data_IF_950958758875
#
_entry.id   IF_950958758875
#
_cell.length_a   1.000
_cell.length_b   1.000
_cell.length_c   1.000
_cell.angle_alpha   90.00
_cell.angle_beta   90.00
_cell.angle_gamma   90.00
#
_symmetry.space_group_name_H-M   'P 1'
#
loop_
_entity.id
_entity.type
_entity.pdbx_description
1 polymer ?
#
# COMPACT_ATOMS: atom_id res chain seq x y z
N UNK A 1 -18.60 -44.52 12.25
CA UNK A 1 -18.98 -43.79 12.20
C UNK A 1 -18.42 -42.53 12.01
N UNK A 2 -18.81 -41.34 11.28
CA UNK A 2 -17.71 -40.60 10.87
C UNK A 2 -18.57 -38.66 11.35
N UNK A 3 -17.59 -38.62 12.48
CA UNK A 3 -18.05 -37.30 13.06
C UNK A 3 -17.81 -36.10 11.58
N UNK A 4 -18.51 -35.52 11.39
CA UNK A 4 -18.23 -34.44 10.68
C UNK A 4 -18.09 -33.33 11.81
N UNK A 5 -16.37 -32.88 11.65
CA UNK A 5 -16.31 -31.67 12.83
C UNK A 5 -16.99 -30.48 11.51
N UNK A 6 -17.73 -29.87 11.95
CA UNK A 6 -18.24 -28.66 11.40
C UNK A 6 -17.30 -27.65 11.84
N UNK A 7 -16.54 -26.97 11.03
CA UNK A 7 -15.86 -25.76 11.56
C UNK A 7 -16.58 -24.84 11.90
N UNK A 8 -16.54 -24.57 13.31
CA UNK A 8 -17.30 -23.14 13.16
C UNK A 8 -16.81 -21.95 12.55
N UNK A 9 -16.86 -21.51 11.45
CA UNK A 9 -17.36 -20.12 10.83
C UNK A 9 -17.25 -19.38 12.18
N UNK A 10 -16.39 -18.22 11.85
CA UNK A 10 -16.55 -17.05 12.94
C UNK A 10 -18.05 -16.04 12.08
N UNK A 11 -18.64 -15.83 13.45
CA UNK A 11 -19.89 -15.23 13.25
C UNK A 11 -19.44 -13.52 13.05
N UNK A 12 -20.51 -12.84 12.38
CA UNK A 12 -20.15 -11.32 11.50
C UNK A 12 -19.96 -10.22 12.90
N UNK A 13 -20.78 -10.50 14.20
CA UNK A 13 -20.08 -10.10 14.97
C UNK A 13 -18.34 -10.49 15.73
N UNK A 14 -18.05 -11.06 15.75
CA UNK A 14 -16.47 -11.93 16.08
C UNK A 14 -15.88 -11.34 15.39
N UNK A 15 -15.66 -11.15 13.70
CA UNK A 15 -14.93 -10.37 12.62
C UNK A 15 -15.30 -8.95 12.90
N UNK A 16 -16.62 -8.27 13.25
CA UNK A 16 -16.32 -6.76 13.31
C UNK A 16 -15.32 -6.93 14.00
N UNK A 17 -15.84 -7.16 15.42
CA UNK A 17 -14.76 -7.22 17.16
C UNK A 17 -13.27 -6.73 16.30
N UNK A 18 -12.76 -8.38 15.66
CA UNK A 18 -11.63 -7.98 14.89
C UNK A 18 -11.40 -7.19 14.32
N UNK A 19 -11.82 -6.12 13.37
CA UNK A 19 -11.80 -5.41 12.45
C UNK A 19 -11.38 -4.18 13.47
N UNK A 20 -12.45 -4.00 14.71
CA UNK A 20 -12.04 -3.15 15.39
C UNK A 20 -10.72 -2.97 16.00
N UNK A 21 -10.49 -4.44 16.80
CA UNK A 21 -9.52 -3.91 17.47
C UNK A 21 -7.74 -4.26 16.73
N UNK A 22 -8.12 -4.33 15.37
CA UNK A 22 -7.07 -3.99 14.11
C UNK A 22 -6.86 -2.44 13.80
N UNK A 23 -7.79 -1.59 13.88
CA UNK A 23 -8.21 -0.13 13.62
C UNK A 23 -7.39 0.35 15.10
N UNK A 24 -7.98 -0.09 16.00
CA UNK A 24 -7.18 0.61 17.60
C UNK A 24 -5.76 0.48 17.33
N UNK A 25 -5.24 -1.14 16.94
CA UNK A 25 -3.63 -1.09 16.71
C UNK A 25 -2.64 -0.87 16.01
N UNK A 26 -3.27 -0.43 14.37
CA UNK A 26 -2.26 -0.09 13.56
C UNK A 26 -2.68 1.15 13.35
N UNK A 27 -2.08 2.52 13.85
CA UNK A 27 -1.55 3.67 14.55
C UNK A 27 -0.50 3.92 13.60
N UNK A 28 -0.35 5.26 12.80
CA UNK A 28 1.09 5.63 11.72
C UNK A 28 1.27 6.51 12.80
N UNK A 29 2.82 6.63 12.93
CA UNK A 29 3.54 7.94 13.96
C UNK A 29 3.28 9.32 13.10
N UNK A 30 3.24 8.99 11.77
CA UNK A 30 3.53 10.13 10.83
C UNK A 30 2.82 9.24 9.61
N UNK A 31 2.16 10.08 8.39
CA UNK A 31 1.86 9.98 7.20
C UNK A 31 1.94 10.63 6.32
N UNK A 32 2.65 10.20 4.87
CA UNK A 32 3.07 11.37 4.05
C UNK A 32 2.63 11.00 2.35
N UNK A 33 2.65 11.43 1.58
CA UNK A 33 2.17 11.35 -0.09
C UNK A 33 3.36 10.06 -0.34
N UNK A 34 4.59 9.88 0.54
CA UNK A 34 5.45 9.32 -0.41
C UNK A 34 5.11 7.77 0.49
N UNK A 35 4.02 8.02 2.03
CA UNK A 35 3.77 6.47 2.20
C UNK A 35 2.59 6.10 1.26
N UNK A 36 1.97 7.22 1.15
CA UNK A 36 0.74 6.27 0.49
C UNK A 36 1.28 5.69 -0.75
N UNK A 37 2.25 6.05 -1.47
CA UNK A 37 2.87 5.73 -2.78
C UNK A 37 3.34 3.78 -2.38
N UNK A 38 4.11 4.34 -1.39
CA UNK A 38 5.17 2.83 -1.19
C UNK A 38 3.70 1.99 -0.25
N UNK A 39 3.22 2.35 0.42
CA UNK A 39 1.56 1.52 0.49
C UNK A 39 1.21 0.70 -0.66
N UNK A 40 0.66 1.74 -1.14
CA UNK A 40 -0.07 1.32 -2.45
C UNK A 40 0.67 0.46 -3.41
N UNK A 41 1.76 0.83 -3.86
CA UNK A 41 2.56 -0.44 -4.47
C UNK A 41 3.26 -1.78 -3.75
N UNK A 42 2.88 -1.68 -2.38
CA UNK A 42 3.01 -2.90 -1.49
C UNK A 42 1.59 -3.61 -1.59
N UNK A 43 0.60 -3.16 -1.56
CA UNK A 43 -0.70 -4.04 -1.95
C UNK A 43 -0.33 -4.27 -3.57
N UNK A 44 -0.24 -3.56 -4.55
CA UNK A 44 -0.18 -4.05 -6.13
C UNK A 44 0.62 -5.03 -5.95
N UNK A 45 1.74 -5.07 -5.23
CA UNK A 45 2.85 -6.25 -5.43
C UNK A 45 2.18 -7.42 -4.49
N UNK A 46 1.65 -7.65 -3.51
CA UNK A 46 0.86 -8.89 -3.23
C UNK A 46 -0.27 -9.17 -3.69
N UNK A 47 -1.26 -8.02 -3.87
CA UNK A 47 -2.41 -8.67 -5.00
C UNK A 47 -1.79 -9.32 -6.04
N UNK A 48 -0.54 -9.11 -6.53
CA UNK A 48 -0.30 -9.63 -8.34
C UNK A 48 0.50 -10.97 -7.73
N UNK A 49 1.45 -11.19 -6.35
CA UNK A 49 1.58 -12.55 -6.45
C UNK A 49 0.01 -13.50 -5.35
N UNK A 50 -1.16 -12.89 -5.52
CA UNK A 50 -1.97 -13.99 -5.08
C UNK A 50 -2.17 -14.74 -6.12
N UNK A 51 -3.12 -15.80 -5.24
CA UNK A 51 -3.65 -17.17 -6.05
C UNK A 51 -5.15 -16.43 -6.99
N UNK A 52 -5.77 -15.35 -6.43
CA UNK A 52 -6.80 -14.45 -7.05
C UNK A 52 -6.59 -13.86 -8.94
N UNK A 53 -4.99 -13.51 -8.42
CA UNK A 53 -4.57 -12.91 -9.71
C UNK A 53 -4.12 -13.88 -10.42
N UNK A 54 -3.89 -14.78 -10.55
CA UNK A 54 -2.99 -16.27 -11.15
C UNK A 54 -4.84 -16.47 -11.72
N UNK A 55 -5.98 -16.39 -11.25
CA UNK A 55 -6.98 -16.92 -11.92
C UNK A 55 -7.61 -15.65 -12.78
N UNK A 56 -6.97 -14.69 -13.14
CA UNK A 56 -7.44 -13.72 -13.81
C UNK A 56 -8.38 -12.78 -12.85
N UNK A 57 -7.94 -12.53 -11.53
CA UNK A 57 -8.97 -11.44 -11.09
C UNK A 57 -8.44 -9.98 -11.08
N UNK A 58 -9.13 -8.86 -11.88
CA UNK A 58 -8.48 -7.70 -11.21
C UNK A 58 -8.94 -6.70 -9.73
N UNK A 59 -7.88 -5.63 -9.28
CA UNK A 59 -8.33 -5.49 -8.37
C UNK A 59 -7.80 -3.76 -8.55
N UNK A 60 -9.04 -2.78 -7.97
CA UNK A 60 -8.41 -1.29 -7.92
C UNK A 60 -8.28 -1.26 -6.63
N UNK A 61 -7.47 -0.07 -6.80
CA UNK A 61 -6.66 0.71 -5.19
C UNK A 61 -6.67 1.78 -5.28
N UNK A 62 -7.40 2.51 -4.23
CA UNK A 62 -7.20 3.88 -3.70
C UNK A 62 -6.71 4.44 -2.57
N UNK A 63 -5.65 5.10 -2.24
CA UNK A 63 -5.51 5.97 -1.28
C UNK A 63 -5.62 7.47 -1.37
N UNK A 64 -6.35 8.05 -0.62
CA UNK A 64 -7.20 9.11 -0.48
C UNK A 64 -6.43 10.06 1.06
N UNK A 65 -6.40 11.29 1.08
CA UNK A 65 -6.58 11.76 2.15
C UNK A 65 -8.12 12.13 2.63
N UNK A 66 -8.14 12.57 4.13
CA UNK A 66 -9.80 11.90 4.67
C UNK A 66 -10.46 13.18 3.53
N UNK A 67 -9.99 14.44 3.02
CA UNK A 67 -10.72 15.25 2.48
C UNK A 67 -10.86 15.05 1.29
N UNK A 68 -10.77 13.79 0.73
CA UNK A 68 -10.64 13.25 -0.70
C UNK A 68 -9.69 13.77 -1.98
N UNK A 69 -8.48 14.40 -1.46
CA UNK A 69 -7.14 14.25 -2.47
C UNK A 69 -6.47 13.21 -2.57
N UNK A 70 -6.40 12.57 -3.73
CA UNK A 70 -5.88 11.30 -4.26
C UNK A 70 -4.45 11.61 -3.80
N UNK A 71 -3.52 10.50 -3.42
CA UNK A 71 -2.07 10.36 -3.11
C UNK A 71 -1.60 8.90 -3.89
N UNK A 72 -2.54 7.51 -4.36
CA UNK A 72 -2.48 7.29 -4.89
C UNK A 72 -3.33 6.63 -5.39
N UNK A 73 -3.98 6.06 -7.00
CA UNK A 73 -5.08 5.41 -7.43
C UNK A 73 -4.09 3.99 -8.24
N UNK A 74 -4.42 3.16 -8.28
CA UNK A 74 -4.06 2.00 -9.52
C UNK A 74 -5.37 0.65 -9.65
N UNK A 75 -5.49 0.65 -11.23
CA UNK A 75 -5.70 -0.68 -11.62
C UNK A 75 -4.79 -1.90 -11.62
N UNK A 76 -5.37 -2.85 -10.84
CA UNK A 76 -4.54 -4.36 -11.31
C UNK A 76 -4.97 -5.44 -11.98
N UNK A 77 -4.77 -6.11 -13.01
CA UNK A 77 -5.05 -6.54 -13.75
C UNK A 77 -4.42 -7.00 -15.39
N UNK A 78 -5.00 -7.64 -15.93
CA UNK A 78 -4.53 -7.84 -17.27
C UNK A 78 -5.48 -7.31 -18.76
N UNK A 79 -6.19 -6.49 -17.60
CA UNK A 79 -7.44 -5.33 -19.11
C UNK A 79 -7.91 -6.19 -20.22
N UNK A 80 -8.22 -7.73 -19.95
CA UNK A 80 -8.50 -8.57 -21.58
C UNK A 80 -7.89 -9.69 -21.68
N UNK A 81 -7.57 -10.37 -20.17
CA UNK A 81 -7.51 -11.57 -19.94
C UNK A 81 -8.19 -12.60 -21.18
N UNK A 82 -7.38 -13.60 -21.93
CA UNK A 82 -8.07 -14.26 -23.01
C UNK A 82 -9.16 -15.32 -23.05
N UNK A 83 -9.11 -15.77 -21.39
CA UNK A 83 -10.02 -16.18 -20.71
C UNK A 83 -11.62 -15.98 -20.46
N UNK A 84 -11.40 -14.53 -20.23
CA UNK A 84 -12.88 -13.68 -20.63
C UNK A 84 -13.31 -13.49 -19.09
N UNK A 85 -12.56 -14.38 -17.93
CA UNK A 85 -13.23 -13.80 -16.79
C UNK A 85 -12.86 -12.26 -16.15
N UNK A 86 -13.45 -12.29 -15.10
CA UNK A 86 -13.92 -10.30 -14.74
C UNK A 86 -12.89 -10.10 -14.38
N UNK A 87 -11.98 -9.20 -14.86
CA UNK A 87 -10.84 -8.32 -14.92
C UNK A 87 -12.11 -6.77 -13.89
N UNK A 88 -11.41 -5.93 -13.36
CA UNK A 88 -12.02 -4.59 -13.28
C UNK A 88 -13.19 -4.27 -14.17
N UNK A 89 -14.37 -4.52 -13.59
CA UNK A 89 -15.15 -3.86 -14.60
C UNK A 89 -15.69 -2.46 -13.72
N UNK A 90 -16.67 -2.03 -14.36
CA UNK A 90 -17.16 -0.24 -14.27
C UNK A 90 -17.19 -0.14 -13.63
N UNK A 91 -18.31 -1.07 -12.46
CA UNK A 91 -19.25 -0.86 -10.72
C UNK A 91 -17.67 -1.00 -9.94
N UNK A 92 -16.19 -1.27 -10.25
CA UNK A 92 -15.79 -1.64 -9.30
C UNK A 92 -15.00 -0.09 -8.36
N UNK A 93 -15.19 0.86 -9.63
CA UNK A 93 -14.68 2.25 -8.56
C UNK A 93 -15.45 2.94 -7.94
N UNK A 94 -16.79 2.21 -8.62
CA UNK A 94 -18.53 3.04 -7.78
C UNK A 94 -18.30 1.73 -6.16
N UNK A 95 -17.98 0.90 -6.28
CA UNK A 95 -17.64 0.23 -5.41
C UNK A 95 -16.91 0.82 -4.30
N UNK A 96 -15.72 0.69 -4.77
CA UNK A 96 -14.76 1.40 -4.21
C UNK A 96 -14.99 2.66 -3.26
N UNK A 97 -15.51 3.78 -3.78
CA UNK A 97 -16.13 5.32 -3.46
C UNK A 97 -16.96 4.93 -2.64
N UNK A 98 -17.68 3.87 -2.68
CA UNK A 98 -18.81 3.74 -1.83
C UNK A 98 -18.32 2.87 -0.45
N UNK A 99 -17.16 2.08 -0.40
CA UNK A 99 -16.57 2.23 0.68
C UNK A 99 -15.72 2.83 1.85
N UNK A 100 -15.25 3.90 0.96
CA UNK A 100 -14.38 4.97 0.99
C UNK A 100 -15.04 6.30 1.80
N UNK A 101 -17.00 6.30 1.34
CA UNK A 101 -17.41 7.12 2.05
C UNK A 101 -18.03 6.38 3.59
N UNK A 102 -18.04 5.38 3.23
CA UNK A 102 -18.59 4.69 4.77
C UNK A 102 -17.76 4.75 5.62
N UNK A 103 -15.93 5.17 5.27
CA UNK A 103 -14.97 4.73 6.21
C UNK A 103 -15.21 6.52 6.58
N UNK A 104 -15.43 7.61 5.67
CA UNK A 104 -15.41 8.64 6.14
C UNK A 104 -16.73 9.22 6.94
N UNK A 105 -17.85 8.38 6.65
CA UNK A 105 -18.56 8.67 7.09
C UNK A 105 -18.78 8.25 8.91
N UNK A 106 -18.26 7.04 9.14
CA UNK A 106 -18.23 6.51 10.38
C UNK A 106 -17.11 5.97 10.86
N UNK A 107 -16.10 6.80 10.55
CA UNK A 107 -14.60 6.83 11.20
C UNK A 107 -13.52 5.66 11.20
N UNK A 108 -14.48 3.95 10.70
CA UNK A 108 -14.37 3.18 10.60
C UNK A 108 -14.07 1.95 9.35
N UNK A 109 -13.14 1.02 9.21
CA UNK A 109 -13.32 0.27 8.25
C UNK A 109 -14.53 -0.47 7.76
N UNK A 110 -14.38 -0.23 6.28
CA UNK A 110 -15.70 -0.79 5.49
C UNK A 110 -15.81 -2.43 6.10
N UNK A 111 -15.08 -2.72 6.43
CA UNK A 111 -15.43 -4.39 6.60
C UNK A 111 -15.90 -4.38 8.36
N UNK A 112 -15.48 -3.51 8.85
CA UNK A 112 -16.61 -3.19 10.26
C UNK A 112 -17.78 -2.72 10.05
N UNK A 113 -17.56 -2.20 9.52
CA UNK A 113 -19.22 -1.33 8.54
C UNK A 113 -20.31 -2.72 8.37
N UNK A 114 -19.52 -3.48 7.46
CA UNK A 114 -20.42 -4.25 6.53
C UNK A 114 -20.50 -5.30 7.81
N UNK A 115 -19.75 -6.09 8.73
CA UNK A 115 -19.93 -6.89 9.51
C UNK A 115 -20.68 -6.38 10.73
N UNK A 116 -20.66 -5.43 11.14
CA UNK A 116 -21.36 -4.98 12.34
C UNK A 116 -22.80 -5.02 11.68
N UNK A 117 -23.10 -4.32 10.18
CA UNK A 117 -24.81 -4.19 10.13
C UNK A 117 -25.37 -5.60 9.58
N UNK A 118 -24.35 -6.47 8.80
CA UNK A 118 -25.00 -8.20 8.90
C UNK A 118 -25.29 -8.66 10.25
N UNK A 119 -24.69 -8.30 11.01
CA UNK A 119 -24.73 -9.24 12.76
C UNK A 119 -25.75 -8.57 13.40
N UNK A 120 -26.01 -7.33 13.02
CA UNK A 120 -27.42 -6.56 13.17
C UNK A 120 -29.04 -6.69 12.83
N UNK A 121 -28.57 -7.36 11.41
CA UNK A 121 -29.16 -7.82 10.26
C UNK A 121 -30.01 -6.62 9.50
N UNK A 122 -29.37 -5.37 9.92
CA UNK A 122 -30.15 -4.05 8.95
C UNK A 122 -29.26 -3.69 7.72
N UNK A 123 -30.59 -3.81 6.89
CA UNK A 123 -30.09 -3.77 5.42
C UNK A 123 -29.72 -2.31 5.11
N UNK A 124 -28.67 -2.19 4.18
CA UNK A 124 -27.95 -0.94 3.56
C UNK A 124 -29.19 0.22 3.98
N UNK A 125 -30.19 0.00 3.16
CA UNK A 125 -31.62 1.06 2.84
C UNK A 125 -31.83 0.99 4.19
N UNK A 126 -31.82 0.61 5.17
CA UNK A 126 -32.58 1.21 6.47
C UNK A 126 -31.54 1.52 7.26
N UNK A 127 -30.04 1.60 6.96
CA UNK A 127 -28.87 2.76 7.43
C UNK A 127 -29.07 3.90 6.76
N UNK A 128 -29.64 4.74 5.73
CA UNK A 128 -29.75 5.17 4.81
C UNK A 128 -28.45 5.40 4.44
N UNK A 129 -27.67 4.30 4.01
CA UNK A 129 -26.53 4.01 3.08
C UNK A 129 -26.99 3.69 2.00
N UNK A 130 -25.77 4.35 1.00
CA UNK A 130 -25.80 4.49 -0.39
C UNK A 130 -26.59 3.46 -1.27
N UNK A 131 -27.33 3.34 -2.71
CA UNK A 131 -27.56 2.61 -3.34
C UNK A 131 -26.62 1.22 -3.53
N UNK A 132 -25.32 1.60 -3.38
CA UNK A 132 -24.34 0.13 -3.51
C UNK A 132 -23.76 -0.19 -1.94
N UNK A 133 -24.09 -1.62 -2.10
CA UNK A 133 -23.95 -2.27 -0.61
C UNK A 133 -22.21 -1.56 -0.10
N UNK A 134 -22.41 -1.50 0.67
CA UNK A 134 -20.93 -1.27 1.97
C UNK A 134 -20.31 -3.11 1.76
N UNK A 135 -18.82 -2.92 1.05
CA UNK A 135 -17.99 -4.25 1.15
C UNK A 135 -16.85 -3.61 1.60
N UNK A 136 -16.01 -4.81 2.47
CA UNK A 136 -15.05 -4.95 3.24
C UNK A 136 -13.75 -4.49 1.75
N UNK A 137 -12.40 -3.83 2.31
CA UNK A 137 -11.57 -3.52 1.91
C UNK A 137 -10.99 -2.07 1.94
N UNK A 138 -12.16 -1.46 2.22
CA UNK A 138 -11.13 0.41 2.99
C UNK A 138 -10.87 0.28 4.86
N UNK A 139 -9.76 1.08 4.88
CA UNK A 139 -9.17 0.94 5.86
C UNK A 139 -9.40 2.53 6.35
N UNK A 140 -9.17 3.64 7.70
CA UNK A 140 -9.08 4.18 8.06
C UNK A 140 -7.33 3.90 8.55
N UNK A 141 -6.39 5.33 8.05
CA UNK A 141 -5.64 5.91 8.58
C UNK A 141 -5.50 6.55 9.69
N UNK A 142 -5.37 6.51 10.78
CA UNK A 142 -5.02 6.87 11.90
C UNK A 142 -3.45 7.63 12.70
N UNK A 143 -3.71 8.16 12.69
CA UNK A 143 -1.81 8.67 13.35
C UNK A 143 -2.16 8.52 15.40
N UNK A 144 -1.00 8.02 15.51
CA UNK A 144 -0.65 8.04 17.10
C UNK A 144 -1.07 9.24 17.66
N UNK A 145 -1.20 10.30 17.36
CA UNK A 145 -0.99 11.65 17.80
C UNK A 145 -2.39 12.17 17.75
N UNK A 146 -2.99 11.89 16.40
CA UNK A 146 -4.37 12.49 15.98
C UNK A 146 -5.81 11.50 16.50
N UNK A 147 -6.42 11.39 17.14
CA UNK A 147 -7.31 10.71 17.84
C UNK A 147 -8.73 11.18 17.36
N UNK A 148 -8.89 12.49 16.98
CA UNK A 148 -9.76 13.20 16.09
C UNK A 148 -10.62 12.86 14.92
N UNK A 149 -10.07 13.08 13.91
CA UNK A 149 -10.14 12.07 13.15
C UNK A 149 -9.15 11.23 12.30
N UNK A 150 -9.34 10.23 10.98
CA UNK A 150 -8.04 9.54 10.29
C UNK A 150 -7.71 10.68 9.38
N UNK A 151 -6.75 10.63 9.08
CA UNK A 151 -5.40 11.56 7.96
C UNK A 151 -6.00 11.47 6.59
N UNK A 152 -6.29 9.70 6.48
CA UNK A 152 -6.35 9.20 5.16
C UNK A 152 -7.31 7.96 5.34
N UNK A 153 -7.43 7.52 3.92
CA UNK A 153 -8.48 6.32 3.96
C UNK A 153 -7.63 5.75 2.63
N UNK A 154 -7.08 3.72 2.87
CA UNK A 154 -6.58 3.20 1.78
C UNK A 154 -8.00 2.02 1.63
N UNK A 155 -7.77 1.97 0.33
CA UNK A 155 -8.96 1.18 0.33
C UNK A 155 -8.73 0.36 -1.26
N UNK A 156 -9.08 -1.14 -1.24
CA UNK A 156 -8.81 -2.08 -2.31
C UNK A 156 -10.54 -2.80 -2.55
N UNK A 157 -10.63 -2.75 -4.05
CA UNK A 157 -11.78 -3.91 -4.07
C UNK A 157 -11.34 -4.51 -5.66
N UNK A 158 -11.98 -5.56 -5.46
CA UNK A 158 -11.93 -7.27 -5.79
C UNK A 158 -13.32 -7.74 -6.27
N UNK A 159 -13.94 -7.47 -5.00
CA UNK A 159 -15.83 -8.24 -5.04
C UNK A 159 -15.09 -8.85 -4.35
N UNK A 160 -14.23 -9.47 -3.03
CA UNK A 160 -13.94 -10.37 -2.12
C UNK A 160 -14.01 -9.70 -1.23
N UNK A 161 -14.74 -9.15 -0.51
CA UNK A 161 -14.84 -8.18 0.93
C UNK A 161 -13.99 -8.83 2.23
N UNK A 162 -14.01 -9.92 2.36
CA UNK A 162 -13.28 -10.30 3.63
C UNK A 162 -11.32 -10.20 2.86
N UNK A 163 -11.56 -10.93 1.69
CA UNK A 163 -9.70 -11.24 1.38
C UNK A 163 -8.76 -9.37 1.14
N UNK A 164 -10.44 -8.67 0.44
CA UNK A 164 -9.59 -7.25 0.16
C UNK A 164 -9.37 -6.93 1.51
N UNK A 165 -10.34 -6.81 2.74
CA UNK A 165 -9.72 -6.27 3.89
C UNK A 165 -8.34 -6.96 4.96
N UNK A 166 -8.15 -8.64 4.35
CA UNK A 166 -7.45 -9.19 4.43
C UNK A 166 -5.77 -8.30 4.24
N UNK A 167 -5.98 -8.27 2.45
CA UNK A 167 -5.08 -8.07 2.18
C UNK A 167 -4.66 -6.37 2.77
N UNK A 168 -5.28 -5.33 2.92
CA UNK A 168 -5.39 -3.85 3.34
C UNK A 168 -4.60 -3.85 4.77
N UNK A 169 -5.13 -4.92 5.62
CA UNK A 169 -4.81 -5.09 7.14
C UNK A 169 -3.58 -5.49 6.94
N UNK A 170 -3.29 -6.98 6.50
CA UNK A 170 -1.99 -7.09 6.47
C UNK A 170 -0.62 -6.12 5.93
N UNK A 171 -1.06 -5.31 4.73
CA UNK A 171 -0.29 -4.40 3.94
C UNK A 171 0.27 -3.04 5.29
N UNK A 172 -0.90 -2.96 5.67
CA UNK A 172 -0.85 -1.83 6.78
C UNK A 172 0.21 -2.39 7.92
N UNK A 173 0.25 -3.50 8.49
CA UNK A 173 0.59 -4.32 9.47
C UNK A 173 1.68 -4.42 9.48
N UNK A 174 2.61 -4.58 8.25
CA UNK A 174 3.95 -4.74 7.69
C UNK A 174 4.63 -3.92 7.41
N UNK A 175 3.80 -2.68 6.80
CA UNK A 175 4.18 -1.07 6.83
C UNK A 175 5.10 -0.56 8.22
N UNK A 176 3.89 -0.53 8.64
CA UNK A 176 3.72 0.13 10.22
C UNK A 176 5.30 -1.00 10.71
N UNK A 177 5.19 -2.48 10.78
CA UNK A 177 6.35 -2.77 11.56
C UNK A 177 8.04 -2.79 10.59
N UNK A 178 8.13 -2.38 9.37
CA UNK A 178 8.72 -1.86 8.75
C UNK A 178 9.58 -0.78 9.10
N UNK A 179 8.33 0.20 9.24
CA UNK A 179 8.94 1.71 9.93
C UNK A 179 9.89 1.44 11.20
N UNK A 180 8.69 0.95 12.06
CA UNK A 180 9.44 1.01 13.19
C UNK A 180 10.81 0.16 12.90
N UNK A 181 11.55 -0.70 12.49
CA UNK A 181 12.91 -1.31 12.64
C UNK A 181 13.51 -0.29 11.94
N UNK A 182 13.14 0.42 10.65
CA UNK A 182 14.01 1.65 10.15
C UNK A 182 14.19 2.55 10.94
N UNK A 183 13.35 3.33 11.83
CA UNK A 183 13.86 4.30 13.14
C UNK A 183 14.67 3.26 14.41
N UNK A 184 14.74 2.26 14.48
CA UNK A 184 15.58 1.58 15.41
C UNK A 184 16.77 1.59 15.03
N UNK A 185 17.20 1.07 13.24
CA UNK A 185 18.33 1.06 12.84
C UNK A 185 19.02 2.53 12.64
N UNK A 186 18.50 3.35 13.11
CA UNK A 186 18.64 4.80 12.68
C UNK A 186 19.38 5.60 14.14
N UNK A 187 20.09 5.12 15.06
CA UNK A 187 20.45 5.22 16.34
C UNK A 187 21.97 4.58 16.28
N UNK A 188 22.47 3.12 15.58
CA UNK A 188 24.01 2.88 15.06
C UNK A 188 24.87 3.37 14.08
N UNK A 189 25.13 4.52 14.44
CA UNK A 189 26.40 5.51 14.26
C UNK A 189 27.76 3.69 14.21
N UNK A 190 27.65 3.32 12.98
CA UNK A 190 29.00 2.76 13.09
C UNK A 190 30.65 3.78 13.60
N UNK A 191 31.28 3.83 15.11
CA UNK A 191 32.21 4.30 15.53
C UNK A 191 33.09 4.16 14.86
N UNK A 192 33.83 4.98 13.87
CA UNK A 192 34.80 5.20 12.96
C UNK A 192 35.95 4.04 13.53
N UNK A 193 36.10 3.01 13.51
CA UNK A 193 37.17 1.97 13.72
C UNK A 193 38.58 2.77 13.04
N UNK A 194 39.64 3.53 14.23
CA UNK A 194 40.41 4.12 13.91
C UNK A 194 41.42 2.82 13.90
N UNK A 195 41.99 2.93 12.18
CA UNK A 195 43.04 1.94 12.60
C UNK A 195 43.88 2.19 12.84
N UNK A 196 44.60 1.10 13.51
CA UNK A 196 46.18 1.18 13.89
C UNK A 196 47.59 2.03 13.09
N UNK A 197 47.90 2.85 13.21
CA UNK A 197 48.80 4.07 12.60
C UNK A 197 49.65 2.39 11.76
N UNK A 198 50.55 2.90 10.54
CA UNK A 198 51.29 1.97 9.52
C UNK A 198 52.09 1.93 10.60
N UNK A 199 53.18 0.51 10.80
CA UNK A 199 54.67 0.39 11.00
C UNK A 199 55.22 0.64 9.49
N UNK A 200 56.32 1.57 9.94
CA UNK A 200 57.39 1.75 9.02
C UNK A 200 58.07 0.78 8.33
N UNK A 201 57.90 -0.24 7.38
CA UNK A 201 58.46 -0.74 6.83
C UNK A 201 59.18 -0.48 5.58
N UNK A 202 60.79 -0.26 5.42
CA UNK A 202 61.52 0.18 4.72
C UNK A 202 61.71 0.95 3.21
N UNK A 203 62.27 1.42 3.49
CA UNK A 203 62.44 2.39 1.81
C UNK A 203 63.25 1.25 0.63
N UNK A 204 62.55 0.70 0.40
CA UNK A 204 63.40 0.29 -1.15
C UNK A 204 62.25 0.30 -2.13
N UNK A 205 62.94 0.67 -3.71
CA UNK A 205 62.56 0.27 -5.12
C UNK A 205 61.49 1.28 -5.16
N UNK A 206 61.35 2.65 -5.98
CA UNK A 206 60.93 2.93 -6.75
C UNK A 206 61.01 2.06 -8.31
N UNK A 207 60.61 1.48 -8.75
CA UNK A 207 60.29 1.32 -10.18
C UNK A 207 59.10 1.40 -10.71
N UNK A 208 59.05 3.02 -11.75
CA UNK A 208 57.76 3.06 -12.72
C UNK A 208 58.37 2.39 -13.68
N UNK A 209 57.05 2.02 -14.47
CA UNK A 209 56.88 1.73 -16.02
C UNK A 209 55.94 2.61 -16.72
N UNK A 210 56.47 3.69 -17.59
CA UNK A 210 55.96 4.17 -18.44
C UNK A 210 54.19 4.51 -19.11
N UNK A 211 53.87 5.93 -18.79
CA UNK A 211 53.03 6.39 -19.10
C UNK A 211 52.53 6.13 -20.85
N UNK A 212 51.65 4.95 -21.19
CA UNK A 212 51.33 5.34 -22.49
C UNK A 212 50.15 5.96 -22.49
N UNK A 213 49.93 6.95 -23.29
CA UNK A 213 48.89 8.31 -24.03
C UNK A 213 47.84 7.46 -24.57
N UNK A 214 47.12 7.37 -24.65
CA UNK A 214 45.42 6.98 -25.59
C UNK A 214 44.77 7.75 -25.63
N UNK A 215 44.81 9.14 -25.90
CA UNK A 215 43.04 9.65 -26.37
C UNK A 215 41.99 9.22 -26.67
N UNK A 216 41.37 8.76 -26.06
CA UNK A 216 40.01 8.67 -26.92
C UNK A 216 38.86 9.37 -26.68
N UNK A 217 37.77 9.74 -28.18
CA UNK A 217 37.31 10.92 -27.65
C UNK A 217 35.86 10.39 -27.35
N UNK A 218 35.95 11.88 -26.52
CA UNK A 218 34.22 11.94 -25.75
C UNK A 218 33.44 13.15 -27.01
N UNK A 219 32.75 12.70 -27.89
CA UNK A 219 32.19 13.17 -28.52
C UNK A 219 30.78 13.26 -27.80
N UNK A 220 30.18 14.64 -27.37
CA UNK A 220 29.46 15.68 -26.56
C UNK A 220 28.09 15.06 -27.81
N UNK A 221 26.93 14.66 -27.28
CA UNK A 221 25.81 14.72 -28.36
C UNK A 221 25.47 16.04 -28.26
N UNK A 222 25.06 16.68 -29.42
CA UNK A 222 24.13 17.80 -29.59
C UNK A 222 22.62 18.04 -28.92
N UNK A 223 22.24 19.02 -28.40
CA UNK A 223 21.34 19.84 -28.01
C UNK A 223 20.37 19.83 -28.70
N UNK A 224 19.28 19.23 -28.86
CA UNK A 224 18.13 19.31 -29.74
C UNK A 224 17.16 20.20 -29.49
N UNK A 225 17.65 21.80 -29.17
CA UNK A 225 16.90 22.94 -28.58
C UNK A 225 17.49 24.17 -29.02
N UNK A 226 17.40 24.19 -30.21
CA UNK A 226 17.59 25.54 -30.92
C UNK A 226 16.21 26.26 -31.22
N UNK A 227 16.52 27.46 -30.91
CA UNK A 227 15.08 27.89 -30.59
C UNK A 227 14.06 28.90 -32.24
N UNK A 228 13.00 28.66 -31.82
CA UNK A 228 11.87 29.17 -33.02
C UNK A 228 11.93 30.68 -31.71
N UNK A 229 12.15 31.61 -31.59
CA UNK A 229 11.81 33.29 -31.82
C UNK A 229 11.83 33.35 -33.03
N UNK A 230 10.46 33.86 -33.50
CA UNK A 230 10.11 34.54 -34.72
C UNK A 230 8.75 35.33 -34.19
N UNK A 231 9.26 36.67 -34.44
CA UNK A 231 7.55 37.91 -34.25
C UNK A 231 6.91 37.99 -35.31
N UNK A 232 5.58 37.90 -34.92
CA UNK A 232 4.72 38.95 -35.31
C UNK A 232 3.26 39.37 -35.23
#
# INVERSE_FOLDING_TARGET
MFSTLHGMSRSDAQLAQEALNQEGSYRFPAFSASDAVTLGLSLRKRFRASHRHAKGKGLVISIQSIAGHPLFSCTVGDLGHFSGYADVGLDSWSCLEAMINAVKRTGHSSFYVEKGANALGKTPKQMGIQEVPVQGGAFPIWLENAPICPVAVVACYSGSSQDDHNLVVTSIRDYLNKILRNSEAGTSMPVPSIAPPPRPESRSDWNLPEVTTVASEYTRPESLYDGHDDEH
#
